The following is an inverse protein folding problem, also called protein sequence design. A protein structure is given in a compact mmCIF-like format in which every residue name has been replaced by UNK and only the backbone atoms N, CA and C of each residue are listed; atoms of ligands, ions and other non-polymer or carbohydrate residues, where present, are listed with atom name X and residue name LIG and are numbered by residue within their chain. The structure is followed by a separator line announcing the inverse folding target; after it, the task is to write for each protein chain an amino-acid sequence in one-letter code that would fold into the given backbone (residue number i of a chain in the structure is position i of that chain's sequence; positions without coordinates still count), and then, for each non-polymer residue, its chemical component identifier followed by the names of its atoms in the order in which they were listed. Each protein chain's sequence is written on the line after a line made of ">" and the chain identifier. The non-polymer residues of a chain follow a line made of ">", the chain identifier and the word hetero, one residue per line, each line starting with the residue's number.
data_IF_216595502437
#
_entry.id   IF_216595502437
#
_cell.length_a   1.000
_cell.length_b   1.000
_cell.length_c   1.000
_cell.angle_alpha   90.00
_cell.angle_beta   90.00
_cell.angle_gamma   90.00
#
_symmetry.space_group_name_H-M   'P 1'
#
loop_
_entity.id
_entity.type
_entity.pdbx_description
1 polymer ?
#
# COMPACT_ATOMS: atom_id res chain seq x y z
N UNK A 1 17.82 -9.79 -7.66
CA UNK A 1 18.48 -10.83 -6.18
C UNK A 1 17.51 -11.64 -6.68
N UNK A 2 18.11 -13.04 -7.09
CA UNK A 2 16.99 -14.44 -7.05
C UNK A 2 16.78 -14.27 -5.63
N UNK A 3 15.78 -14.30 -5.11
CA UNK A 3 14.75 -15.14 -3.74
C UNK A 3 14.31 -16.75 -4.13
N UNK A 4 15.63 -17.65 -3.84
CA UNK A 4 15.21 -18.88 -3.94
C UNK A 4 14.40 -19.09 -2.66
N UNK A 5 12.87 -19.22 -2.71
CA UNK A 5 12.24 -19.13 -1.78
C UNK A 5 12.11 -20.55 -1.50
N UNK A 6 12.90 -20.66 -0.29
CA UNK A 6 12.66 -21.96 1.04
C UNK A 6 11.10 -22.27 1.06
N UNK A 7 10.82 -23.78 0.80
CA UNK A 7 9.66 -24.28 1.00
C UNK A 7 9.04 -24.12 2.67
N UNK A 8 9.91 -23.48 3.26
CA UNK A 8 9.38 -23.25 4.90
C UNK A 8 8.24 -21.75 4.88
N UNK A 9 8.78 -20.68 3.34
CA UNK A 9 8.48 -19.79 3.02
C UNK A 9 7.53 -19.00 2.06
N UNK A 10 6.81 -20.45 2.24
CA UNK A 10 5.66 -20.13 0.96
C UNK A 10 4.08 -20.29 2.22
N UNK A 11 3.60 -19.68 2.98
CA UNK A 11 2.46 -19.43 3.31
C UNK A 11 1.21 -19.86 3.17
N UNK A 12 1.07 -19.80 1.56
CA UNK A 12 0.00 -19.86 0.01
C UNK A 12 0.27 -21.09 -0.64
N UNK A 13 1.30 -22.19 0.07
CA UNK A 13 1.75 -23.56 -1.06
C UNK A 13 0.11 -24.12 -0.86
N UNK A 14 -0.51 -24.26 -2.20
CA UNK A 14 -1.75 -24.98 -2.47
C UNK A 14 -2.48 -24.50 -2.11
N UNK A 15 -2.68 -23.21 -2.03
CA UNK A 15 -3.95 -21.96 -2.51
C UNK A 15 -4.11 -21.67 -3.48
N UNK A 16 -5.31 -21.68 -4.08
CA UNK A 16 -5.91 -20.87 -5.32
C UNK A 16 -6.45 -19.84 -5.19
N UNK A 17 -6.02 -19.05 -5.56
CA UNK A 17 -6.51 -17.72 -5.80
C UNK A 17 -7.46 -17.25 -7.03
N UNK A 18 -8.75 -17.23 -7.30
CA UNK A 18 -8.70 -16.44 -8.42
C UNK A 18 -9.38 -14.72 -8.55
N UNK A 19 -8.76 -13.77 -9.56
CA UNK A 19 -8.73 -12.45 -9.06
C UNK A 19 -9.68 -11.90 -10.20
N UNK A 20 -10.80 -11.27 -10.23
CA UNK A 20 -11.39 -10.51 -10.88
C UNK A 20 -11.10 -9.15 -10.96
N UNK A 21 -9.86 -8.38 -10.49
CA UNK A 21 -9.71 -7.44 -10.12
C UNK A 21 -9.07 -6.61 -11.09
N UNK A 22 -9.23 -5.64 -11.17
CA UNK A 22 -8.63 -4.57 -12.26
C UNK A 22 -8.07 -3.68 -11.67
N UNK A 23 -6.81 -3.20 -12.69
CA UNK A 23 -6.26 -2.02 -11.49
C UNK A 23 -5.91 -2.13 -10.26
N UNK A 24 -4.72 -1.69 -10.46
CA UNK A 24 -4.32 -1.25 -8.37
C UNK A 24 -5.69 -1.09 -7.83
N UNK A 25 -5.52 -1.56 -6.63
CA UNK A 25 -4.86 -2.24 -5.58
C UNK A 25 -4.75 -4.12 -5.88
N UNK A 26 -6.09 -4.63 -6.65
CA UNK A 26 -6.00 -5.91 -6.66
C UNK A 26 -5.14 -6.77 -7.21
N UNK A 27 -4.22 -6.49 -8.84
CA UNK A 27 -3.24 -7.24 -8.63
C UNK A 27 -2.34 -6.81 -7.83
N UNK A 28 -1.90 -5.88 -6.95
CA UNK A 28 -0.86 -6.09 -6.18
C UNK A 28 -1.20 -6.77 -4.91
N UNK A 29 -2.13 -7.12 -4.40
CA UNK A 29 -2.21 -7.92 -3.60
C UNK A 29 -2.62 -8.99 -3.94
N UNK A 30 -2.79 -9.77 -5.31
CA UNK A 30 -2.93 -10.87 -6.10
C UNK A 30 -1.24 -10.97 -6.05
N UNK A 31 -0.12 -10.47 -6.35
CA UNK A 31 0.95 -10.63 -6.52
C UNK A 31 2.04 -11.18 -5.82
N UNK A 32 1.24 -10.39 -4.26
CA UNK A 32 2.00 -10.54 -2.61
C UNK A 32 1.41 -12.08 -2.52
N UNK A 33 0.39 -12.49 -2.75
CA UNK A 33 -0.58 -13.91 -2.75
C UNK A 33 0.58 -14.66 -3.32
N UNK A 34 0.58 -14.60 -4.62
CA UNK A 34 1.90 -15.27 -5.07
C UNK A 34 2.99 -15.61 -5.11
N UNK A 35 3.80 -14.48 -4.70
CA UNK A 35 5.15 -14.40 -3.81
C UNK A 35 5.04 -15.35 -2.70
N UNK A 36 3.87 -15.23 -1.79
CA UNK A 36 3.82 -16.31 -0.69
C UNK A 36 3.43 -17.72 -0.93
N UNK A 37 3.75 -18.09 -2.34
CA UNK A 37 3.19 -19.71 -2.78
C UNK A 37 1.87 -19.95 -3.23
N UNK A 38 0.79 -18.59 -3.48
CA UNK A 38 -0.54 -19.01 -3.99
C UNK A 38 -0.57 -19.57 -5.49
N UNK A 39 -1.20 -20.94 -5.58
CA UNK A 39 -1.30 -20.32 -7.16
C UNK A 39 -2.69 -19.78 -7.81
N UNK A 40 -2.00 -18.71 -8.60
CA UNK A 40 -3.06 -17.52 -8.56
C UNK A 40 -3.79 -17.25 -10.26
N UNK A 41 -4.93 -16.97 -10.41
CA UNK A 41 -4.74 -16.86 -11.97
C UNK A 41 -5.91 -15.65 -11.92
N UNK A 42 -5.91 -14.97 -13.05
CA UNK A 42 -6.89 -13.68 -13.28
C UNK A 42 -7.46 -14.25 -14.46
N UNK A 43 -8.86 -13.44 -13.96
CA UNK A 43 -9.79 -13.29 -14.83
C UNK A 43 -10.13 -11.72 -15.95
N UNK A 44 -9.48 -11.21 -16.83
CA UNK A 44 -9.71 -10.29 -17.61
C UNK A 44 -10.99 -9.90 -18.34
N UNK A 45 -11.71 -8.74 -18.80
CA UNK A 45 -12.67 -8.50 -19.74
C UNK A 45 -11.78 -8.83 -21.09
N UNK A 46 -12.68 -9.04 -22.07
CA UNK A 46 -11.94 -8.78 -23.59
C UNK A 46 -11.21 -7.81 -24.29
N UNK A 47 -11.58 -6.72 -22.79
CA UNK A 47 -10.92 -5.14 -23.05
C UNK A 47 -9.80 -5.14 -22.56
N UNK A 48 -9.00 -6.46 -21.54
CA UNK A 48 -7.97 -6.35 -20.79
C UNK A 48 -8.39 -5.43 -19.29
N UNK A 49 -7.52 -5.41 -18.69
CA UNK A 49 -7.15 -4.53 -17.47
C UNK A 49 -6.90 -3.16 -17.86
N UNK A 50 -7.04 -2.36 -17.76
CA UNK A 50 -6.52 -0.95 -18.32
C UNK A 50 -5.34 0.00 -17.77
N UNK A 51 -4.69 -1.38 -16.94
CA UNK A 51 -3.61 -0.66 -16.64
C UNK A 51 -2.40 -0.77 -17.57
N UNK A 52 -3.15 -1.70 -18.32
CA UNK A 52 -1.75 -2.46 -19.99
C UNK A 52 -1.66 -0.90 -20.48
N UNK A 53 -2.87 -0.33 -20.49
CA UNK A 53 -3.04 0.81 -21.60
C UNK A 53 -2.11 2.00 -20.60
N UNK A 54 -2.57 2.30 -19.67
CA UNK A 54 -1.42 3.54 -18.83
C UNK A 54 0.30 3.12 -18.60
N UNK A 55 0.71 1.69 -18.04
CA UNK A 55 1.76 1.22 -18.07
C UNK A 55 2.07 -0.06 -18.07
N UNK A 56 2.58 -0.84 -19.60
CA UNK A 56 2.76 -2.13 -19.46
C UNK A 56 3.47 -2.75 -19.08
N UNK A 57 5.09 -1.62 -18.59
CA UNK A 57 5.80 -2.47 -17.82
C UNK A 57 5.55 -2.66 -16.44
N UNK A 58 4.69 -1.96 -15.88
CA UNK A 58 4.14 -2.39 -14.49
C UNK A 58 2.95 -3.52 -14.55
N UNK A 59 2.39 -3.26 -15.44
CA UNK A 59 1.11 -4.47 -15.74
C UNK A 59 2.06 -5.58 -15.77
N UNK A 60 2.96 -5.93 -16.72
CA UNK A 60 4.13 -7.23 -16.40
C UNK A 60 4.38 -7.54 -15.10
N UNK A 61 5.06 -6.59 -14.09
CA UNK A 61 5.37 -6.46 -12.76
C UNK A 61 4.34 -6.96 -12.25
N UNK A 62 3.59 -6.35 -12.08
CA UNK A 62 2.01 -7.17 -10.90
C UNK A 62 1.35 -8.28 -11.12
N UNK A 63 1.74 -8.94 -13.20
CA UNK A 63 1.30 -9.83 -13.20
C UNK A 63 2.39 -11.03 -12.81
N UNK A 64 3.73 -10.92 -12.59
CA UNK A 64 4.96 -12.35 -13.05
C UNK A 64 4.16 -13.30 -12.15
N UNK A 65 4.04 -14.38 -12.89
CA UNK A 65 3.76 -15.53 -12.55
C UNK A 65 2.78 -16.08 -11.73
N UNK A 66 1.36 -15.06 -12.39
CA UNK A 66 0.17 -15.16 -12.61
C UNK A 66 -0.38 -15.78 -13.94
N UNK A 67 -1.39 -16.73 -13.96
CA UNK A 67 -1.96 -16.93 -14.73
C UNK A 67 -2.91 -16.21 -15.34
N UNK A 68 -2.92 -15.57 -16.38
CA UNK A 68 -4.49 -14.73 -16.93
C UNK A 68 -5.27 -15.35 -18.10
N UNK A 69 -6.62 -15.22 -17.98
CA UNK A 69 -7.21 -15.70 -18.80
C UNK A 69 -7.96 -14.73 -18.94
N UNK A 70 -8.69 -14.93 -20.26
CA UNK A 70 -9.53 -13.87 -20.74
C UNK A 70 -11.04 -14.11 -20.69
N UNK A 71 -12.16 -13.80 -19.87
CA UNK A 71 -13.41 -13.86 -20.25
C UNK A 71 -14.36 -12.64 -19.98
N UNK A 72 -15.62 -12.61 -21.29
CA UNK A 72 -16.59 -11.82 -21.16
C UNK A 72 -17.60 -12.51 -20.17
N UNK A 73 -17.63 -11.66 -18.48
CA UNK A 73 -18.54 -12.30 -17.49
C UNK A 73 -20.12 -11.70 -18.03
N UNK A 74 -20.31 -10.91 -19.17
CA UNK A 74 -21.35 -10.59 -19.44
C UNK A 74 -22.25 -12.25 -20.54
N UNK A 75 -21.27 -12.96 -20.59
CA UNK A 75 -21.75 -14.07 -21.99
C UNK A 75 -21.61 -15.13 -21.11
N UNK A 76 -22.92 -16.01 -21.73
CA UNK A 76 -22.82 -17.55 -21.03
C UNK A 76 -21.90 -18.18 -21.13
N UNK A 77 -21.05 -18.03 -21.90
CA UNK A 77 -19.87 -19.16 -21.93
C UNK A 77 -18.90 -18.44 -20.87
N UNK A 78 -18.77 -17.05 -20.76
CA UNK A 78 -17.69 -16.34 -19.33
C UNK A 78 -18.38 -16.72 -18.29
N UNK A 79 -19.53 -16.83 -17.69
CA UNK A 79 -20.12 -17.16 -16.73
C UNK A 79 -20.04 -18.13 -16.32
N UNK A 80 -19.93 -19.71 -17.55
CA UNK A 80 -18.97 -21.06 -17.50
C UNK A 80 -18.22 -20.95 -16.84
N UNK A 81 -17.22 -20.45 -17.84
CA UNK A 81 -15.80 -20.24 -17.67
C UNK A 81 -15.70 -19.78 -16.15
N UNK A 82 -16.16 -19.33 -15.61
CA UNK A 82 -15.82 -18.36 -14.27
C UNK A 82 -16.14 -19.35 -13.22
N UNK A 83 -17.49 -20.02 -13.68
CA UNK A 83 -17.90 -20.61 -12.09
C UNK A 83 -17.02 -22.53 -12.23
N UNK A 84 -16.70 -22.55 -13.43
CA UNK A 84 -15.46 -23.70 -13.87
C UNK A 84 -14.24 -23.40 -12.32
N UNK A 85 -13.80 -22.26 -13.12
CA UNK A 85 -12.39 -21.55 -12.00
C UNK A 85 -13.43 -21.59 -10.73
N UNK A 86 -14.37 -20.60 -9.89
CA UNK A 86 -14.36 -20.82 -9.12
C UNK A 86 -14.50 -22.30 -7.91
N UNK A 87 -14.87 -23.07 -9.20
CA UNK A 87 -15.34 -24.44 -7.71
C UNK A 87 -13.53 -25.20 -7.81
N UNK A 88 -12.55 -24.73 -8.42
CA UNK A 88 -11.42 -24.98 -7.59
C UNK A 88 -10.31 -23.53 -6.98
N UNK A 89 -11.63 -22.85 -6.53
CA UNK A 89 -11.10 -21.31 -6.13
C UNK A 89 -11.22 -21.84 -4.22
N UNK A 90 -10.14 -20.99 -4.04
CA UNK A 90 -10.40 -21.25 -2.74
C UNK A 90 -10.81 -19.78 -1.71
N UNK A 91 -10.09 -18.94 -2.56
CA UNK A 91 -9.95 -16.86 -2.49
C UNK A 91 -10.36 -16.55 -3.74
N UNK A 92 -11.81 -15.92 -4.03
CA UNK A 92 -12.03 -14.74 -4.85
C UNK A 92 -11.22 -13.61 -4.32
N UNK A 93 -10.79 -12.88 -5.10
CA UNK A 93 -10.58 -11.52 -5.12
C UNK A 93 -11.15 -10.60 -6.23
N UNK A 94 -12.25 -9.50 -5.70
CA UNK A 94 -12.75 -8.45 -6.46
C UNK A 94 -12.91 -7.34 -6.09
N UNK A 95 -12.72 -6.13 -7.39
CA UNK A 95 -12.44 -4.83 -7.28
C UNK A 95 -13.70 -3.98 -7.62
N UNK A 96 -14.92 -4.67 -7.58
CA UNK A 96 -16.02 -3.97 -8.22
C UNK A 96 -17.37 -3.62 -7.50
N UNK A 97 -17.63 -2.23 -7.51
CA UNK A 97 -18.79 -2.20 -7.01
C UNK A 97 -19.92 -3.23 -6.82
N UNK A 98 -20.26 -3.52 -5.49
CA UNK A 98 -21.36 -4.52 -5.05
C UNK A 98 -22.47 -4.31 -5.88
N UNK A 99 -23.40 -3.54 -6.64
CA UNK A 99 -24.36 -3.35 -7.35
C UNK A 99 -23.79 -3.88 -8.78
N UNK A 100 -22.06 -3.80 -9.28
CA UNK A 100 -22.14 -4.70 -10.52
C UNK A 100 -21.58 -5.96 -10.23
N UNK A 101 -21.51 -6.72 -9.36
CA UNK A 101 -21.43 -7.98 -9.02
C UNK A 101 -22.47 -8.21 -8.76
N UNK A 102 -23.91 -7.41 -7.69
CA UNK A 102 -25.11 -8.26 -8.03
C UNK A 102 -25.60 -8.31 -9.49
N UNK A 103 -25.29 -7.39 -10.29
CA UNK A 103 -25.99 -7.68 -11.38
C UNK A 103 -25.42 -8.67 -12.72
N UNK A 104 -24.01 -9.16 -12.36
CA UNK A 104 -22.98 -10.51 -12.88
C UNK A 104 -23.51 -11.92 -12.23
N UNK A 105 -24.58 -11.62 -11.14
CA UNK A 105 -24.94 -12.89 -9.87
C UNK A 105 -23.92 -13.34 -9.15
N UNK A 106 -22.73 -12.58 -9.06
CA UNK A 106 -21.93 -12.74 -7.85
C UNK A 106 -21.79 -12.01 -7.03
N UNK A 107 -22.98 -11.60 -6.34
CA UNK A 107 -23.15 -11.23 -4.74
C UNK A 107 -22.60 -12.43 -3.84
N UNK A 108 -22.41 -12.04 -2.63
CA UNK A 108 -21.71 -13.00 -2.08
C UNK A 108 -22.81 -13.96 -1.45
N UNK A 109 -24.32 -13.33 -1.29
CA UNK A 109 -25.06 -14.84 -1.19
C UNK A 109 -25.33 -15.54 -2.45
N UNK A 110 -25.25 -15.32 -3.54
CA UNK A 110 -25.58 -15.91 -4.59
C UNK A 110 -23.84 -16.94 -5.09
N UNK A 111 -22.87 -16.38 -4.52
CA UNK A 111 -21.42 -17.11 -4.35
C UNK A 111 -21.47 -17.90 -3.07
N UNK A 112 -22.14 -17.82 -2.23
CA UNK A 112 -21.43 -18.58 -1.57
C UNK A 112 -22.58 -19.83 -1.39
N UNK A 113 -24.33 -19.48 -1.89
CA UNK A 113 -25.25 -20.70 -2.00
C UNK A 113 -24.59 -21.92 -2.94
N UNK A 114 -23.52 -21.30 -3.91
CA UNK A 114 -23.02 -22.10 -5.22
C UNK A 114 -21.67 -22.79 -4.98
N UNK A 115 -21.29 -21.78 -3.57
CA UNK A 115 -19.71 -22.35 -3.60
C UNK A 115 -19.27 -22.20 -2.11
N UNK A 116 -19.77 -23.39 -1.09
CA UNK A 116 -19.62 -22.68 -0.05
C UNK A 116 -18.60 -22.42 0.69
N UNK A 117 -17.87 -23.67 0.44
CA UNK A 117 -16.49 -23.08 0.65
C UNK A 117 -15.55 -21.75 0.88
N UNK A 118 -15.98 -21.65 -0.51
CA UNK A 118 -15.34 -20.16 -1.42
C UNK A 118 -15.10 -18.78 -0.34
N UNK A 119 -14.18 -18.34 0.28
CA UNK A 119 -13.78 -17.09 0.47
C UNK A 119 -13.55 -16.00 -0.51
N UNK A 120 -14.48 -15.05 -0.01
CA UNK A 120 -14.89 -14.00 -0.65
C UNK A 120 -13.97 -12.40 -0.10
N UNK A 121 -12.49 -11.92 -0.87
CA UNK A 121 -12.50 -10.53 -0.55
C UNK A 121 -12.69 -9.70 -1.56
N UNK A 122 -13.54 -8.99 -1.17
CA UNK A 122 -13.95 -7.82 -1.46
C UNK A 122 -13.48 -6.42 -1.66
N UNK A 123 -12.74 -6.16 -2.54
CA UNK A 123 -12.21 -5.39 -2.21
C UNK A 123 -12.93 -3.51 -2.87
N UNK A 124 -13.49 -2.63 -2.31
CA UNK A 124 -13.89 -1.63 -2.56
C UNK A 124 -13.42 -0.01 -2.14
N UNK A 125 -13.74 0.84 -2.86
CA UNK A 125 -13.86 2.63 -2.24
C UNK A 125 -13.85 2.68 -0.45
N UNK A 126 -14.87 2.61 -0.17
CA UNK A 126 -15.70 2.94 1.09
C UNK A 126 -16.47 1.49 1.30
N UNK A 127 -16.42 1.70 2.95
CA UNK A 127 -17.62 0.68 3.57
C UNK A 127 -19.11 0.81 3.15
N UNK A 128 -20.00 0.13 3.33
CA UNK A 128 -21.33 -0.03 3.67
C UNK A 128 -22.09 0.48 1.70
N UNK A 129 -22.85 1.74 2.09
CA UNK A 129 -23.54 2.20 0.66
C UNK A 129 -22.17 3.10 0.09
N UNK A 130 -21.30 3.77 0.74
CA UNK A 130 -20.34 4.36 -0.08
C UNK A 130 -19.76 3.79 -0.60
N UNK A 131 -19.69 1.83 -0.76
CA UNK A 131 -19.04 1.15 -2.08
C UNK A 131 -19.20 1.30 -3.18
N UNK A 132 -20.95 2.18 -3.56
CA UNK A 132 -20.99 2.81 -5.07
C UNK A 132 -20.59 3.72 -4.85
N UNK A 133 -19.66 4.33 -4.38
CA UNK A 133 -19.22 5.61 -4.59
C UNK A 133 -17.84 5.41 -5.72
N UNK A 134 -18.19 6.40 -7.15
CA UNK A 134 -16.84 6.46 -7.55
C UNK A 134 -15.76 7.05 -6.86
N UNK A 135 -14.31 6.25 -7.09
CA UNK A 135 -13.42 6.99 -6.21
C UNK A 135 -11.72 5.84 -7.06
N UNK A 136 -10.91 6.96 -6.99
CA UNK A 136 -8.95 6.08 -6.91
C UNK A 136 -8.48 6.89 -6.15
N UNK A 137 -7.10 6.36 -5.26
CA UNK A 137 -6.10 6.40 -4.96
C UNK A 137 -6.16 8.05 -4.31
N UNK A 138 -5.98 9.10 -5.12
CA UNK A 138 -6.07 10.43 -4.87
C UNK A 138 -7.11 10.63 -4.21
N UNK A 139 -8.52 10.24 -4.87
CA UNK A 139 -9.65 11.17 -3.68
C UNK A 139 -9.95 9.98 -2.34
N UNK A 140 -9.23 8.97 -2.09
CA UNK A 140 -9.34 8.55 -0.71
C UNK A 140 -8.21 9.29 -0.12
N UNK A 141 -7.10 9.56 -0.85
CA UNK A 141 -5.82 10.53 0.04
C UNK A 141 -6.58 11.71 0.38
N UNK A 142 -7.06 12.23 -0.33
CA UNK A 142 -7.69 13.50 -0.26
C UNK A 142 -9.04 13.65 0.89
N UNK A 143 -9.77 12.97 0.72
CA UNK A 143 -10.71 12.52 2.30
C UNK A 143 -9.78 12.06 3.10
N UNK A 144 -8.32 11.90 3.32
CA UNK A 144 -8.50 11.54 4.88
C UNK A 144 -7.56 12.58 5.32
N UNK A 145 -7.49 13.54 4.27
CA UNK A 145 -6.67 14.65 4.25
C UNK A 145 -4.99 14.63 4.04
N UNK A 146 -4.51 13.74 3.21
CA UNK A 146 -3.01 13.39 2.52
C UNK A 146 -2.71 14.41 1.39
N UNK A 147 -4.03 14.96 1.15
CA UNK A 147 -3.22 15.48 -0.45
C UNK A 147 -3.61 17.31 0.02
N UNK A 148 -2.39 17.97 0.37
CA UNK A 148 -2.35 18.83 1.27
C UNK A 148 -2.28 20.50 0.16
N UNK A 149 -1.94 20.37 -0.85
CA UNK A 149 -1.82 21.16 -1.79
C UNK A 149 -1.91 20.35 -3.41
N UNK A 150 -1.56 21.48 -4.33
CA UNK A 150 -1.64 20.75 -5.79
C UNK A 150 -0.29 19.83 -6.16
N UNK A 151 0.78 19.77 -5.56
CA UNK A 151 1.22 18.42 -5.88
C UNK A 151 0.91 17.39 -5.51
N UNK A 152 0.69 16.40 -6.71
CA UNK A 152 0.38 14.91 -6.22
C UNK A 152 1.21 14.03 -5.21
N UNK A 153 0.90 12.72 -4.78
CA UNK A 153 1.47 11.85 -3.83
C UNK A 153 2.48 11.65 -4.75
N UNK A 154 3.73 11.47 -4.20
CA UNK A 154 4.65 10.70 -4.81
C UNK A 154 4.48 9.42 -4.97
N UNK A 155 3.20 8.66 -4.27
CA UNK A 155 3.00 6.95 -5.05
C UNK A 155 1.46 6.92 -4.68
N UNK A 156 0.69 6.24 -4.90
CA UNK A 156 -0.65 5.59 -4.71
C UNK A 156 -0.67 4.75 -3.07
N UNK A 157 -0.53 5.63 -2.44
CA UNK A 157 -0.53 5.05 -1.07
C UNK A 157 -1.59 4.21 -0.54
N UNK A 158 -3.21 5.15 -1.00
CA UNK A 158 -4.21 4.42 -0.42
C UNK A 158 -4.44 2.71 -1.14
N UNK A 159 -3.81 2.77 -2.47
CA UNK A 159 -4.25 1.54 -3.30
C UNK A 159 -3.16 0.89 -2.77
N UNK A 160 -1.44 1.13 -2.67
CA UNK A 160 -0.78 0.38 -1.80
C UNK A 160 -1.07 -0.52 -0.20
N UNK A 161 -1.50 0.49 0.34
CA UNK A 161 -1.75 0.10 1.74
C UNK A 161 -3.10 -1.11 1.79
N UNK A 162 -4.04 -0.79 0.84
CA UNK A 162 -5.40 -1.27 0.44
C UNK A 162 -4.89 -2.85 -0.06
N UNK A 163 -3.92 -2.90 -1.03
CA UNK A 163 -3.38 -4.02 -1.53
C UNK A 163 -2.63 -5.05 -0.44
N UNK A 164 -2.14 -4.11 0.71
CA UNK A 164 -1.65 -4.72 1.71
C UNK A 164 -2.85 -5.54 3.07
N UNK A 165 -4.01 -4.95 2.90
CA UNK A 165 -4.73 -4.89 3.90
C UNK A 165 -5.70 -6.45 3.24
N UNK A 166 -5.74 -6.16 1.60
CA UNK A 166 -6.55 -7.10 1.18
C UNK A 166 -5.27 -8.33 1.08
N UNK A 167 -4.23 -8.86 0.63
CA UNK A 167 -3.80 -10.08 0.97
C UNK A 167 -3.84 -10.76 2.39
N UNK A 168 -3.75 -9.25 3.64
CA UNK A 168 -4.04 -9.71 5.32
C UNK A 168 -5.31 -10.58 5.26
N UNK A 169 -6.46 -9.97 4.31
CA UNK A 169 -7.73 -10.79 4.63
C UNK A 169 -7.64 -12.01 3.90
N UNK A 170 -6.72 -12.34 2.81
CA UNK A 170 -6.48 -13.75 2.15
C UNK A 170 -6.08 -14.30 3.27
N UNK A 171 -5.36 -13.93 3.70
CA UNK A 171 -4.54 -14.68 5.30
C UNK A 171 -5.51 -15.03 6.29
N UNK A 172 -6.63 -14.32 6.44
CA UNK A 172 -7.67 -14.11 7.84
C UNK A 172 -8.91 -15.43 7.53
N UNK A 173 -8.82 -15.21 6.20
CA UNK A 173 -10.08 -16.33 5.71
C UNK A 173 -9.62 -17.61 5.30
N UNK A 174 -8.17 -17.93 5.16
CA UNK A 174 -7.47 -19.16 5.29
C UNK A 174 -7.25 -19.76 6.80
N UNK A 175 -6.72 -18.88 7.80
CA UNK A 175 -6.45 -19.13 9.21
C UNK A 175 -7.93 -19.38 9.78
N UNK A 176 -9.26 -18.91 9.50
CA UNK A 176 -10.33 -18.61 10.22
C UNK A 176 -10.33 -20.78 9.35
N UNK A 177 -10.37 -20.87 8.18
CA UNK A 177 -10.29 -22.27 7.23
C UNK A 177 -9.93 -23.49 8.90
N UNK A 178 -8.03 -23.21 8.57
CA UNK A 178 -7.51 -23.52 9.38
C UNK A 178 -7.77 -24.08 10.97
N UNK A 179 -8.45 -23.23 11.44
CA UNK A 179 -8.68 -23.36 12.59
C UNK A 179 -10.25 -23.94 13.26
N UNK A 180 -10.95 -24.52 12.23
CA UNK A 180 -11.72 -25.11 12.17
C UNK A 180 -12.94 -24.21 12.59
N UNK A 181 -12.71 -22.83 12.74
CA UNK A 181 -13.76 -21.87 12.97
C UNK A 181 -14.98 -21.65 12.16
N UNK A 182 -14.79 -22.35 10.62
CA UNK A 182 -15.84 -22.49 9.61
C UNK A 182 -15.55 -23.32 8.70
N UNK A 183 -16.34 -24.57 8.58
CA UNK A 183 -15.98 -25.54 6.95
C UNK A 183 -16.73 -24.39 6.40
N UNK A 184 -17.40 -23.37 5.90
CA UNK A 184 -17.63 -22.66 5.19
C UNK A 184 -16.67 -21.38 5.24
N UNK A 185 -17.06 -20.41 3.76
CA UNK A 185 -16.46 -19.77 3.19
C UNK A 185 -16.69 -18.42 3.74
N UNK A 186 -15.95 -17.61 3.81
CA UNK A 186 -16.05 -16.19 4.52
C UNK A 186 -15.87 -14.54 3.37
N UNK A 187 -16.57 -13.61 3.75
CA UNK A 187 -16.73 -12.56 3.44
C UNK A 187 -15.97 -11.26 3.96
N UNK A 188 -14.81 -10.98 3.61
CA UNK A 188 -14.17 -9.56 4.18
C UNK A 188 -13.89 -8.56 3.18
N UNK A 189 -15.11 -7.41 3.19
CA UNK A 189 -14.36 -6.45 2.52
C UNK A 189 -13.68 -5.54 3.22
N UNK A 190 -12.59 -4.97 2.05
CA UNK A 190 -11.93 -4.34 2.20
C UNK A 190 -11.49 -3.00 1.73
N UNK A 191 -11.97 -1.49 2.36
CA UNK A 191 -12.38 -0.56 2.08
C UNK A 191 -11.05 0.59 1.76
N UNK A 192 -10.60 1.34 0.68
CA UNK A 192 -9.65 1.64 0.77
C UNK A 192 -9.19 3.34 1.02
N UNK A 193 -10.68 4.26 1.25
CA UNK A 193 -10.39 5.19 2.35
C UNK A 193 -9.76 4.68 3.64
N UNK A 194 -10.59 3.15 4.39
CA UNK A 194 -9.71 3.31 5.34
C UNK A 194 -8.22 2.69 5.37
N UNK A 195 -7.98 2.12 4.00
CA UNK A 195 -6.05 2.26 4.46
C UNK A 195 -5.89 3.40 4.22
N UNK A 196 -6.57 4.61 3.73
CA UNK A 196 -5.93 5.93 3.38
C UNK A 196 -5.99 6.63 5.15
N UNK A 197 -7.15 6.55 5.57
CA UNK A 197 -7.40 6.75 7.35
C UNK A 197 -6.50 5.90 8.48
N UNK A 198 -5.82 4.60 7.85
CA UNK A 198 -5.05 4.29 8.50
C UNK A 198 -3.38 4.57 8.40
N UNK A 199 -3.43 5.31 7.15
CA UNK A 199 -1.92 6.10 6.82
C UNK A 199 -1.90 7.72 7.12
N UNK A 200 -3.20 7.79 7.36
CA UNK A 200 -3.22 9.87 8.06
C UNK A 200 -3.41 9.56 9.64
N UNK A 201 -3.42 8.62 10.12
CA UNK A 201 -3.09 8.48 11.85
C UNK A 201 -2.16 9.52 12.37
N UNK A 202 -1.12 9.19 12.07
CA UNK A 202 0.01 10.63 12.47
C UNK A 202 -0.26 11.92 11.99
N UNK A 203 -0.76 12.12 10.77
CA UNK A 203 -1.28 13.52 10.52
C UNK A 203 -2.50 13.93 11.54
N UNK A 204 -3.40 13.10 11.87
CA UNK A 204 -4.68 13.00 12.72
C UNK A 204 -4.02 13.34 14.16
N UNK A 205 -2.90 12.63 14.74
CA UNK A 205 -2.26 13.06 15.82
C UNK A 205 -1.83 14.19 15.86
N UNK A 206 -1.37 14.76 14.54
CA UNK A 206 -0.77 16.37 14.74
C UNK A 206 0.57 15.83 14.57
N UNK A 207 1.44 14.90 14.31
CA UNK A 207 2.68 14.70 14.69
C UNK A 207 3.42 14.50 12.89
N UNK A 208 2.51 14.95 11.88
CA UNK A 208 3.11 15.39 10.43
C UNK A 208 2.19 16.11 9.96
N UNK A 209 1.90 17.44 10.78
CA UNK A 209 1.28 18.66 10.67
C UNK A 209 2.06 19.79 10.58
N UNK A 210 2.26 20.84 10.22
CA UNK A 210 3.39 21.60 9.87
C UNK A 210 4.06 21.97 11.51
N UNK A 211 3.57 21.91 12.36
CA UNK A 211 3.70 22.48 13.83
C UNK A 211 4.33 21.00 14.46
N UNK A 212 4.00 20.11 14.00
CA UNK A 212 4.14 18.75 14.61
C UNK A 212 5.80 18.81 14.47
N UNK A 213 6.65 17.51 15.52
CA UNK A 213 7.85 17.20 15.36
C UNK A 213 8.57 16.47 14.13
N UNK A 214 7.45 15.70 13.39
CA UNK A 214 7.56 15.18 12.11
C UNK A 214 7.11 15.57 11.05
N UNK A 215 6.23 17.37 10.75
CA UNK A 215 5.99 17.77 10.29
C UNK A 215 6.83 18.93 9.51
N UNK A 216 7.85 18.69 10.36
CA UNK A 216 9.33 19.67 10.07
C UNK A 216 9.30 20.87 11.00
N UNK A 217 8.70 21.00 12.18
CA UNK A 217 8.78 21.93 13.29
C UNK A 217 9.34 21.77 14.10
N UNK A 218 10.31 20.31 14.29
CA UNK A 218 11.96 19.81 14.57
C UNK A 218 12.75 20.35 14.01
N UNK A 219 13.96 20.90 14.55
CA UNK A 219 15.14 21.59 13.44
C UNK A 219 16.11 19.96 13.72
N UNK A 220 15.46 19.02 14.02
CA UNK A 220 16.36 17.72 13.83
C UNK A 220 15.52 17.22 12.81
N UNK A 221 14.56 17.56 12.20
CA UNK A 221 13.32 16.70 11.63
C UNK A 221 13.29 16.97 10.60
N UNK A 222 13.66 16.93 9.37
CA UNK A 222 13.69 17.88 8.10
C UNK A 222 14.39 17.67 6.91
N UNK A 223 13.62 17.81 5.75
CA UNK A 223 15.02 17.95 4.45
C UNK A 223 15.18 19.58 4.85
N UNK A 224 16.98 19.72 4.19
CA UNK A 224 17.18 20.83 4.17
C UNK A 224 18.42 21.24 3.07
N UNK A 225 18.19 21.88 2.22
CA UNK A 225 19.65 22.35 1.51
C UNK A 225 20.83 22.20 1.40
N UNK A 226 21.66 21.77 1.07
CA UNK A 226 23.19 21.69 1.19
C UNK A 226 24.10 21.85 0.02
N UNK A 227 25.51 22.50 0.08
CA UNK A 227 26.15 23.10 -0.84
C UNK A 227 26.26 22.38 -2.56
N UNK A 228 25.69 20.81 -2.63
CA UNK A 228 25.59 20.35 -3.42
C UNK A 228 24.27 19.32 -3.34
N UNK A 229 23.24 19.32 -2.99
CA UNK A 229 22.09 18.96 -3.22
C UNK A 229 21.37 19.21 -2.15
N UNK A 230 20.82 18.35 -1.30
CA UNK A 230 19.77 18.01 -0.22
C UNK A 230 20.23 17.10 0.69
N UNK A 231 19.81 17.44 2.15
CA UNK A 231 19.36 16.14 3.11
C UNK A 231 18.50 15.79 4.00
N UNK A 232 18.08 14.58 3.89
CA UNK A 232 16.87 14.26 4.87
C UNK A 232 17.66 14.18 5.92
N UNK A 233 17.07 14.97 7.50
CA UNK A 233 17.42 14.94 8.86
C UNK A 233 16.51 14.56 9.01
N UNK A 234 16.68 13.30 10.50
CA UNK A 234 15.85 12.50 11.13
C UNK A 234 16.55 12.16 12.60
N UNK A 235 17.06 13.89 13.23
CA UNK A 235 17.96 12.99 14.45
C UNK A 235 16.69 13.73 15.39
N UNK A 236 15.90 13.10 15.58
CA UNK A 236 14.32 13.21 16.12
C UNK A 236 14.94 12.91 17.55
N UNK A 237 15.01 11.87 18.46
CA UNK A 237 15.88 11.53 19.78
C UNK A 237 16.49 13.08 20.43
N UNK A 238 16.35 13.34 21.29
CA UNK A 238 17.16 14.16 22.61
C UNK A 238 18.59 13.98 22.06
N UNK A 239 19.46 12.91 21.78
CA UNK A 239 20.71 12.20 21.88
C UNK A 239 21.11 12.96 20.65
N UNK A 240 20.77 12.49 19.52
CA UNK A 240 20.84 12.96 18.18
C UNK A 240 20.62 14.18 17.79
N UNK A 241 19.61 14.75 18.16
CA UNK A 241 19.29 16.59 18.23
C UNK A 241 20.37 16.73 19.22
N UNK A 242 21.02 16.42 20.39
CA UNK A 242 22.23 16.86 20.79
C UNK A 242 23.40 17.28 20.16
N UNK A 243 23.81 16.06 19.67
CA UNK A 243 25.09 15.58 18.42
C UNK A 243 25.23 16.53 17.14
N UNK A 244 23.51 16.81 16.67
CA UNK A 244 23.39 17.21 15.89
C UNK A 244 24.10 19.10 16.20
N UNK A 245 23.75 19.36 16.98
CA UNK A 245 23.59 21.11 17.54
C UNK A 245 25.11 20.89 18.33
N UNK A 246 25.89 20.37 18.47
CA UNK A 246 27.04 19.97 19.31
C UNK A 246 27.83 20.25 17.58
N UNK A 247 27.77 19.17 16.60
CA UNK A 247 28.17 19.49 14.99
C UNK A 247 27.86 20.81 14.66
N UNK A 248 26.93 21.43 14.86
CA UNK A 248 26.55 22.63 14.48
C UNK A 248 27.00 23.86 15.62
N UNK A 249 27.96 23.31 16.27
CA UNK A 249 28.28 24.50 17.52
C UNK A 249 26.98 25.55 17.70
N UNK A 250 26.00 24.93 17.88
CA UNK A 250 25.06 25.92 18.10
C UNK A 250 24.71 25.88 20.12
N UNK A 251 24.30 27.28 20.64
CA UNK A 251 24.53 26.95 22.23
C UNK A 251 22.80 26.46 22.41
N UNK A 252 21.85 26.63 21.95
CA UNK A 252 20.00 25.68 22.19
C UNK A 252 20.36 24.41 21.90
N UNK A 253 19.72 23.44 22.71
CA UNK A 253 18.97 22.74 22.44
C UNK A 253 17.85 22.35 22.44
N UNK A 254 16.70 23.31 22.08
CA UNK A 254 15.61 23.70 21.83
C UNK A 254 15.09 23.09 20.27
N UNK A 255 15.05 22.10 19.87
CA UNK A 255 14.97 22.12 18.57
C UNK A 255 13.71 22.37 18.08
N UNK A 256 12.88 22.86 18.62
CA UNK A 256 11.43 23.47 18.07
C UNK A 256 11.74 25.30 18.35
N UNK A 257 12.42 26.13 18.73
CA UNK A 257 12.92 27.21 18.41
C UNK A 257 13.44 27.71 17.50
N UNK A 258 12.88 29.20 17.02
CA UNK A 258 13.44 29.47 15.34
C UNK A 258 14.89 29.86 15.54
N UNK A 259 15.41 30.14 16.36
CA UNK A 259 17.18 30.21 16.63
C UNK A 259 17.79 29.16 16.15
N UNK A 260 17.27 27.95 16.61
CA UNK A 260 17.56 26.61 16.54
C UNK A 260 17.73 26.15 15.13
N UNK A 261 16.63 25.95 14.46
CA UNK A 261 16.06 25.80 12.99
C UNK A 261 17.01 26.67 11.73
N UNK A 262 17.10 28.31 12.07
CA UNK A 262 18.16 28.75 11.49
C UNK A 262 19.30 28.84 11.78
N UNK A 263 19.75 28.11 13.04
CA UNK A 263 21.59 27.65 12.86
C UNK A 263 21.26 26.11 12.32
N UNK A 264 20.72 25.03 12.68
CA UNK A 264 20.75 23.84 11.77
C UNK A 264 20.57 24.36 10.16
N UNK A 265 19.98 25.07 9.63
CA UNK A 265 19.75 25.35 8.22
C UNK A 265 20.86 25.97 7.67
N UNK A 266 21.41 27.07 8.35
CA UNK A 266 22.78 27.70 7.67
C UNK A 266 23.97 26.93 7.90
N UNK A 267 24.48 26.18 8.83
CA UNK A 267 25.46 25.12 9.19
C UNK A 267 25.49 23.93 8.16
N UNK A 268 24.29 22.83 7.47
CA UNK A 268 23.65 22.60 6.25
C UNK A 268 24.12 22.78 5.09
N UNK A 269 23.89 24.53 5.02
CA UNK A 269 23.65 25.11 4.17
C UNK A 269 25.04 25.33 2.91
N UNK A 270 26.03 24.92 4.12
CA UNK A 270 27.58 25.52 3.66
C UNK A 270 27.90 24.07 3.77
N UNK A 271 27.52 23.21 4.21
CA UNK A 271 28.38 21.18 3.91
C UNK A 271 28.25 21.01 2.37
N UNK A 272 29.12 20.31 1.68
CA UNK A 272 28.80 19.19 1.04
C UNK A 272 28.25 18.08 1.52
N UNK A 273 27.25 17.38 0.98
CA UNK A 273 26.73 16.21 0.87
C UNK A 273 27.51 14.90 1.69
N UNK A 274 28.94 14.62 1.18
CA UNK A 274 29.84 14.13 1.59
C UNK A 274 30.62 14.61 3.07
N UNK A 275 30.74 15.78 3.80
CA UNK A 275 30.96 16.34 4.47
C UNK A 275 29.85 15.67 5.67
N UNK A 276 28.70 16.12 5.46
CA UNK A 276 27.03 15.76 6.31
C UNK A 276 27.26 14.62 6.44
N UNK A 277 27.97 13.78 5.11
CA UNK A 277 27.70 11.86 6.01
C UNK A 277 28.51 11.65 6.27
N UNK A 278 29.87 12.18 6.39
CA UNK A 278 31.04 11.69 7.37
C UNK A 278 30.58 12.43 8.63
N UNK A 279 30.20 13.35 8.95
CA UNK A 279 29.59 13.78 10.35
C UNK A 279 28.73 13.18 10.92
N UNK A 280 27.84 12.32 9.48
CA UNK A 280 26.61 11.15 10.58
C UNK A 280 27.36 9.91 11.11
N UNK A 281 27.85 9.54 10.19
CA UNK A 281 28.96 8.38 10.69
C UNK A 281 29.86 8.37 11.85
N UNK A 282 30.44 9.61 11.80
CA UNK A 282 31.40 10.17 13.06
C UNK A 282 30.98 9.88 14.65
N UNK A 283 29.43 10.79 14.16
CA UNK A 283 28.50 11.17 15.14
C UNK A 283 27.25 10.14 15.56
N UNK A 284 27.19 9.15 14.50
CA UNK A 284 25.65 8.44 14.81
C UNK A 284 24.56 9.90 14.81
N UNK A 285 24.37 10.48 13.59
CA UNK A 285 23.46 11.31 13.45
C UNK A 285 22.39 10.99 12.10
N UNK A 286 21.41 10.53 12.41
CA UNK A 286 20.79 9.86 11.55
C UNK A 286 20.17 11.26 10.23
N UNK A 287 20.95 10.74 9.05
CA UNK A 287 20.72 10.99 7.72
C UNK A 287 20.73 10.39 6.53
N UNK A 288 20.17 11.35 5.42
CA UNK A 288 20.59 10.52 3.98
C UNK A 288 20.66 11.87 3.18
N UNK A 289 21.73 12.04 1.97
CA UNK A 289 21.76 12.89 1.17
C UNK A 289 21.58 12.53 0.24
N UNK A 290 21.06 13.52 -0.74
CA UNK A 290 20.57 13.10 -2.06
C UNK A 290 20.49 14.22 -3.03
N UNK A 291 21.12 13.35 -4.16
CA UNK A 291 21.31 15.06 -5.46
C UNK A 291 20.25 15.20 -6.08
N UNK A 292 20.35 16.20 -6.65
CA UNK A 292 19.30 16.88 -7.15
C UNK A 292 18.98 16.36 -8.92
#
# INVERSE_FOLDING_TARGET
>A
MSDSIDASSQPLAGVRILSLALNLPGPAALLRCRRMGADCLKLEPPAGDPMALYNQAAYAALHEGIAIETADLKSEAGQRALHEALARTDVLLTSFRPSALAKLGLDWNALHARHPALSQVAIVGAHGERAEEPGHDLTYLAESGLVTGTALPATLFADMGGALLASEAVLKALLLRARGATAEGVYLEVALNVSADWLALPRTWGLTQPQGAVGGAHAGYRVYPCADGRVAVAALEPHFANRLCEAAGLASRDMMAPATHEGVAAWIAQRSRAELEAMARERDVPLLTLAD
#
